data_IF_373127391411
#
_entry.id   IF_373127391411
#
_cell.length_a   1.000
_cell.length_b   1.000
_cell.length_c   1.000
_cell.angle_alpha   90.00
_cell.angle_beta   90.00
_cell.angle_gamma   90.00
#
_symmetry.space_group_name_H-M   'P 1'
#
loop_
_entity.id
_entity.type
_entity.pdbx_description
1 polymer ?
#
# COMPACT_ATOMS: atom_id res chain seq x y z
N UNK A 1 6.83 -20.20 1.89
CA UNK A 1 5.86 -19.73 2.14
C UNK A 1 5.16 -18.60 2.21
N UNK A 2 5.99 -17.33 2.15
CA UNK A 2 5.14 -16.01 2.31
C UNK A 2 4.50 -15.93 1.14
N UNK A 3 4.87 -16.32 -0.44
CA UNK A 3 4.14 -15.62 -1.64
C UNK A 3 2.23 -16.28 -1.26
N UNK A 4 2.52 -17.82 -0.42
CA UNK A 4 0.97 -18.39 -0.17
C UNK A 4 0.28 -17.64 0.87
N UNK A 5 1.20 -17.65 1.48
CA UNK A 5 0.40 -16.11 2.98
C UNK A 5 -0.29 -15.09 2.24
N UNK A 6 0.27 -14.97 1.44
CA UNK A 6 0.02 -13.40 0.77
C UNK A 6 -1.41 -13.50 -0.13
N UNK A 7 -0.82 -15.05 -1.16
CA UNK A 7 -2.05 -15.37 -2.00
C UNK A 7 -3.65 -15.23 -1.16
N UNK A 8 -3.40 -16.10 0.13
CA UNK A 8 -4.37 -16.73 0.90
C UNK A 8 -5.20 -15.11 1.52
N UNK A 9 -4.06 -14.10 1.76
CA UNK A 9 -4.45 -13.38 2.43
C UNK A 9 -5.66 -12.41 1.51
N UNK A 10 -4.95 -12.58 0.02
CA UNK A 10 -6.02 -11.97 -0.77
C UNK A 10 -6.96 -12.13 -1.40
N UNK A 11 -7.19 -13.74 -1.35
CA UNK A 11 -8.30 -14.88 -1.67
C UNK A 11 -9.14 -14.32 -0.48
N UNK A 12 -8.65 -14.39 0.85
CA UNK A 12 -9.57 -14.22 2.11
C UNK A 12 -10.75 -13.11 1.91
N UNK A 13 -9.72 -11.76 1.31
CA UNK A 13 -9.82 -10.26 1.78
C UNK A 13 -11.33 -10.37 0.19
N UNK A 14 -10.91 -10.88 -0.61
CA UNK A 14 -12.29 -10.92 -2.18
C UNK A 14 -13.24 -11.87 -1.65
N UNK A 15 -13.27 -12.91 -0.80
CA UNK A 15 -14.32 -13.61 0.00
C UNK A 15 -15.24 -12.42 0.53
N UNK A 16 -14.43 -12.21 1.49
CA UNK A 16 -15.15 -11.21 2.72
C UNK A 16 -15.69 -9.91 2.43
N UNK A 17 -15.06 -9.15 1.30
CA UNK A 17 -15.30 -7.91 0.82
C UNK A 17 -17.06 -8.50 -0.06
N UNK A 18 -16.98 -9.55 -1.02
CA UNK A 18 -17.96 -9.89 -1.19
C UNK A 18 -19.33 -10.58 -0.87
N UNK A 19 -19.14 -11.11 0.21
CA UNK A 19 -19.93 -11.58 1.36
C UNK A 19 -20.77 -10.55 1.97
N UNK A 20 -19.63 -9.13 2.07
CA UNK A 20 -20.01 -7.59 2.61
C UNK A 20 -20.74 -7.18 1.44
N UNK A 21 -20.58 -6.90 0.74
CA UNK A 21 -21.32 -6.30 -0.47
C UNK A 21 -22.41 -6.79 -0.93
N UNK A 22 -22.86 -8.58 -0.96
CA UNK A 22 -24.08 -9.38 -1.11
C UNK A 22 -24.85 -9.42 0.03
N UNK A 23 -24.62 -8.98 1.38
CA UNK A 23 -25.49 -8.88 2.41
C UNK A 23 -26.02 -7.12 1.97
N UNK A 24 -25.26 -6.47 1.60
CA UNK A 24 -25.44 -5.39 1.73
C UNK A 24 -26.85 -5.12 0.57
N UNK A 25 -26.18 -5.83 -0.70
CA UNK A 25 -27.48 -5.58 -2.24
C UNK A 25 -28.79 -6.43 -1.49
N UNK A 26 -29.16 -7.92 -0.96
CA UNK A 26 -30.31 -8.14 0.10
C UNK A 26 -30.86 -7.10 0.69
N UNK A 27 -29.65 -6.68 1.67
CA UNK A 27 -30.51 -5.45 2.44
C UNK A 27 -31.32 -4.49 1.61
N UNK A 28 -30.66 -4.03 0.71
CA UNK A 28 -31.05 -3.13 -0.51
C UNK A 28 -32.42 -3.29 -0.92
N UNK A 29 -32.52 -4.91 -1.62
CA UNK A 29 -33.82 -5.58 -2.17
C UNK A 29 -34.57 -5.59 -1.25
N UNK A 30 -34.32 -6.07 0.00
CA UNK A 30 -35.36 -6.59 1.11
C UNK A 30 -36.32 -5.11 1.66
N UNK A 31 -35.30 -3.72 1.83
CA UNK A 31 -35.93 -2.67 2.21
C UNK A 31 -36.88 -2.05 0.85
N UNK A 32 -36.12 -2.03 0.05
CA UNK A 32 -37.03 -1.45 -1.35
C UNK A 32 -38.34 -2.55 -1.22
N UNK A 33 -38.86 -3.81 -1.08
CA UNK A 33 -39.74 -4.26 -1.14
C UNK A 33 -40.62 -4.62 -0.11
N UNK A 34 -40.16 -3.81 1.12
CA UNK A 34 -40.70 -3.93 2.44
C UNK A 34 -41.56 -2.45 1.84
N UNK A 35 -40.64 -1.36 1.52
CA UNK A 35 -40.98 -0.13 1.20
C UNK A 35 -42.09 0.19 -0.32
N UNK A 36 -42.33 -1.04 -1.16
CA UNK A 36 -42.59 -0.90 -2.36
C UNK A 36 -42.46 -0.28 -3.41
N UNK A 37 -41.13 -0.42 -3.60
CA UNK A 37 -40.18 0.40 -4.74
C UNK A 37 -39.77 -1.01 -5.67
N UNK A 38 -40.38 -0.99 -6.32
CA UNK A 38 -40.11 -2.00 -6.98
C UNK A 38 -39.04 -1.74 -8.60
N UNK A 39 -38.47 -0.32 -8.51
CA UNK A 39 -37.59 -0.16 -9.54
C UNK A 39 -35.98 -0.33 -8.66
N UNK A 40 -35.57 -0.24 -7.37
CA UNK A 40 -34.71 -0.47 -6.85
C UNK A 40 -33.81 -0.64 -7.60
N UNK A 41 -32.41 -0.21 -7.73
CA UNK A 41 -30.80 -0.14 -8.19
C UNK A 41 -29.96 -0.45 -6.95
N UNK A 42 -29.60 -1.80 -6.70
CA UNK A 42 -28.30 -0.96 -5.81
C UNK A 42 -27.41 -0.34 -6.17
N UNK A 43 -26.83 0.90 -5.51
CA UNK A 43 -25.88 2.12 -5.42
C UNK A 43 -24.26 1.43 -5.55
N UNK A 44 -24.03 0.71 -6.20
CA UNK A 44 -22.88 0.73 -6.48
C UNK A 44 -21.65 1.21 -6.00
N UNK A 45 -21.04 2.49 -6.07
CA UNK A 45 -20.75 3.36 -5.15
C UNK A 45 -20.26 3.47 -3.66
N UNK A 46 -21.53 3.08 -3.32
CA UNK A 46 -22.31 3.10 -1.78
C UNK A 46 -21.64 2.03 -1.30
N UNK A 47 -21.89 0.69 -2.50
CA UNK A 47 -21.52 -0.92 -2.00
C UNK A 47 -19.95 -0.80 -1.93
N UNK A 48 -19.20 -0.33 -2.98
CA UNK A 48 -17.76 0.08 -2.83
C UNK A 48 -16.87 0.53 -1.51
N UNK A 49 -18.15 1.79 -1.05
CA UNK A 49 -17.46 3.01 0.31
C UNK A 49 -17.81 1.42 1.37
N UNK A 50 -18.30 0.46 1.48
CA UNK A 50 -18.31 -0.38 2.51
C UNK A 50 -17.14 -1.04 2.81
N UNK A 51 -16.26 -0.51 3.89
CA UNK A 51 -14.80 -1.25 4.41
C UNK A 51 -15.37 -2.78 5.45
N UNK A 52 -16.19 -2.86 5.58
CA UNK A 52 -16.59 -3.69 6.71
C UNK A 52 -15.88 -5.37 6.47
N UNK A 53 -16.19 -5.53 4.80
CA UNK A 53 -14.92 -6.79 4.11
C UNK A 53 -13.58 -7.00 4.63
N UNK A 54 -13.14 -5.44 4.18
CA UNK A 54 -11.86 -5.28 4.35
C UNK A 54 -11.65 -5.62 5.66
N UNK A 55 -12.15 -4.84 6.67
CA UNK A 55 -11.95 -4.51 8.14
C UNK A 55 -12.01 -5.88 8.61
N UNK A 56 -12.91 -6.82 7.93
CA UNK A 56 -13.33 -8.33 8.64
C UNK A 56 -11.97 -9.19 8.30
N UNK A 57 -11.55 -8.86 7.02
CA UNK A 57 -10.56 -9.76 6.17
C UNK A 57 -9.19 -9.76 7.29
N UNK A 58 -9.08 -7.98 7.33
CA UNK A 58 -7.62 -7.88 7.98
C UNK A 58 -7.72 -8.49 9.12
N UNK A 59 -8.62 -8.16 10.25
CA UNK A 59 -8.75 -8.91 11.48
C UNK A 59 -8.18 -10.56 11.49
N UNK A 60 -9.23 -11.23 10.54
CA UNK A 60 -9.09 -12.79 10.45
C UNK A 60 -7.61 -12.79 10.61
N UNK A 61 -6.92 -12.42 9.22
CA UNK A 61 -5.83 -12.54 8.62
C UNK A 61 -4.51 -12.21 10.05
N UNK A 62 -4.81 -11.31 10.57
CA UNK A 62 -4.09 -11.06 11.79
C UNK A 62 -3.89 -11.74 13.09
N UNK A 63 -5.33 -12.45 13.47
CA UNK A 63 -5.70 -13.36 14.03
C UNK A 63 -4.64 -15.26 13.73
N UNK A 64 -4.77 -15.17 12.32
CA UNK A 64 -4.01 -16.51 11.76
C UNK A 64 -2.90 -15.96 12.17
N UNK A 65 -2.17 -14.76 11.95
CA UNK A 65 -0.96 -15.28 11.81
C UNK A 65 -0.10 -14.73 12.80
N UNK A 66 -0.95 -14.24 14.01
CA UNK A 66 -0.63 -14.12 15.33
C UNK A 66 -0.46 -15.88 15.72
N UNK A 67 -1.87 -16.18 15.39
CA UNK A 67 -1.67 -17.71 16.10
C UNK A 67 -0.34 -18.91 15.71
N UNK A 68 -0.28 -18.15 14.26
CA UNK A 68 0.77 -19.10 13.91
C UNK A 68 2.27 -18.82 14.05
N UNK A 69 2.70 -17.46 14.76
CA UNK A 69 3.79 -17.24 14.37
C UNK A 69 4.34 -17.34 16.13
N UNK A 70 2.90 -17.12 16.83
CA UNK A 70 2.99 -16.81 18.33
C UNK A 70 3.74 -15.39 18.96
N UNK A 71 3.17 -15.52 20.29
CA UNK A 71 3.82 -14.19 20.87
C UNK A 71 4.98 -13.45 20.88
N UNK A 72 5.60 -14.95 20.91
CA UNK A 72 7.53 -14.81 21.16
C UNK A 72 8.13 -13.95 19.77
N UNK A 73 7.14 -14.30 18.56
CA UNK A 73 7.72 -13.56 17.20
C UNK A 73 7.25 -12.11 17.12
N UNK A 74 6.18 -11.99 17.56
CA UNK A 74 5.37 -10.49 17.53
C UNK A 74 6.30 -9.88 18.94
N UNK A 75 6.19 -10.23 20.17
CA UNK A 75 6.42 -9.22 21.01
C UNK A 75 8.11 -8.98 20.88
N UNK A 76 9.43 -10.06 20.31
CA UNK A 76 10.56 -10.05 20.91
C UNK A 76 11.07 -9.77 19.04
N UNK A 77 10.37 -10.17 18.29
CA UNK A 77 10.98 -9.31 16.88
C UNK A 77 10.38 -8.52 16.37
N UNK A 78 9.33 -8.70 15.89
CA UNK A 78 8.10 -7.48 15.28
C UNK A 78 7.99 -6.11 16.26
N UNK A 79 7.81 -6.19 17.43
CA UNK A 79 7.76 -4.55 17.94
C UNK A 79 8.74 -4.09 19.01
N UNK A 80 10.44 -5.14 18.42
CA UNK A 80 11.52 -4.90 19.23
C UNK A 80 12.18 -3.50 17.72
N UNK A 81 12.29 -2.31 19.36
CA UNK A 81 13.30 -1.30 18.68
C UNK A 81 14.82 -1.73 18.60
N UNK A 82 15.18 -1.37 17.41
CA UNK A 82 16.29 -1.02 17.40
C UNK A 82 17.82 0.19 17.37
N UNK A 83 16.85 0.76 17.07
CA UNK A 83 17.62 2.34 17.44
C UNK A 83 16.73 3.81 17.83
N UNK A 84 17.31 4.33 18.37
CA UNK A 84 16.00 5.84 18.85
C UNK A 84 15.59 6.47 17.40
N UNK A 85 14.66 6.75 17.18
CA UNK A 85 14.53 7.73 15.98
C UNK A 85 14.35 9.07 16.24
N UNK A 86 15.93 9.99 16.35
CA UNK A 86 15.42 11.36 16.23
C UNK A 86 14.67 12.22 15.66
N UNK A 87 14.25 13.22 15.66
CA UNK A 87 13.48 14.35 15.11
C UNK A 87 14.18 14.81 13.49
N UNK A 88 15.36 14.92 13.39
CA UNK A 88 15.88 15.14 12.02
C UNK A 88 16.26 13.77 11.08
N UNK A 89 16.12 12.78 11.68
CA UNK A 89 16.19 11.50 10.90
C UNK A 89 14.68 11.32 10.52
N UNK A 90 13.62 11.36 11.19
CA UNK A 90 11.94 11.47 11.08
C UNK A 90 11.51 12.41 9.94
N UNK A 91 11.92 13.52 10.23
CA UNK A 91 12.00 14.09 8.74
C UNK A 91 12.82 14.50 7.91
N UNK A 92 13.40 13.55 7.76
CA UNK A 92 14.55 13.07 6.29
C UNK A 92 13.49 11.60 6.00
N UNK A 93 13.12 10.84 6.58
CA UNK A 93 12.18 9.74 6.20
C UNK A 93 10.98 9.94 5.95
N UNK A 94 10.13 11.23 6.21
CA UNK A 94 9.06 12.06 5.57
C UNK A 94 9.37 12.28 4.08
N UNK A 95 10.26 13.52 4.44
CA UNK A 95 10.75 13.82 3.02
C UNK A 95 10.60 12.75 2.09
N UNK A 96 11.40 11.82 2.32
CA UNK A 96 11.92 10.47 1.34
C UNK A 96 10.38 10.41 0.74
N UNK A 97 9.56 9.65 2.08
CA UNK A 97 8.33 9.01 1.58
C UNK A 97 7.28 9.68 0.72
N UNK A 98 7.52 11.03 1.20
CA UNK A 98 6.82 12.50 0.66
C UNK A 98 7.40 12.97 -1.06
N UNK A 99 8.53 12.92 -1.36
CA UNK A 99 8.94 12.71 -2.32
C UNK A 99 8.89 11.70 -3.29
N UNK A 100 8.31 10.47 -2.35
CA UNK A 100 7.69 9.64 -4.44
C UNK A 100 6.42 9.76 -4.67
N UNK A 101 5.37 10.58 -4.01
CA UNK A 101 4.58 10.72 -4.75
C UNK A 101 5.00 11.65 -5.78
N UNK A 102 5.73 12.74 -6.22
CA UNK A 102 5.82 13.11 -7.02
C UNK A 102 6.62 12.34 -8.54
N UNK A 103 7.53 11.24 -7.49
CA UNK A 103 7.45 10.05 -8.91
C UNK A 103 6.13 9.46 -9.55
N UNK A 104 5.34 9.28 -8.31
CA UNK A 104 4.13 8.38 -8.96
C UNK A 104 3.27 9.37 -10.02
N UNK A 105 3.17 10.91 -9.58
CA UNK A 105 2.73 11.86 -10.73
C UNK A 105 3.35 11.62 -11.49
N UNK A 106 4.50 11.51 -12.12
CA UNK A 106 4.88 11.40 -13.06
C UNK A 106 4.71 10.49 -13.82
N UNK A 107 4.88 9.82 -13.00
CA UNK A 107 4.61 7.87 -13.20
C UNK A 107 2.90 7.92 -14.00
N UNK A 108 2.12 7.71 -13.25
CA UNK A 108 0.43 8.05 -13.67
C UNK A 108 0.15 9.11 -15.04
N UNK A 109 0.98 10.22 -15.52
CA UNK A 109 1.02 10.94 -16.65
C UNK A 109 1.57 9.91 -17.80
N UNK A 110 2.46 9.55 -17.36
CA UNK A 110 3.67 8.74 -18.37
C UNK A 110 2.47 7.41 -18.87
N UNK A 111 1.99 6.93 -17.71
CA UNK A 111 1.08 5.58 -18.49
C UNK A 111 -0.23 5.92 -18.67
N UNK A 112 -0.52 7.67 -18.59
CA UNK A 112 -1.81 7.60 -19.57
C UNK A 112 -1.69 8.44 -20.56
N UNK A 113 -0.62 9.44 -20.76
CA UNK A 113 0.18 9.18 -22.10
C UNK A 113 0.19 8.44 -23.24
N UNK A 114 0.90 6.93 -23.00
CA UNK A 114 1.02 5.28 -23.17
C UNK A 114 -0.60 5.01 -24.10
N UNK A 115 -1.18 5.05 -22.08
CA UNK A 115 -3.07 4.22 -22.70
C UNK A 115 -3.44 5.25 -23.90
N UNK A 116 -3.33 6.19 -24.02
CA UNK A 116 -4.14 7.32 -24.99
C UNK A 116 -3.44 7.22 -26.15
N UNK A 117 -2.62 6.66 -26.18
CA UNK A 117 -1.93 6.18 -27.48
C UNK A 117 -2.54 5.04 -28.21
N UNK A 118 -3.63 4.16 -27.54
CA UNK A 118 -4.11 2.96 -27.73
C UNK A 118 -5.74 3.47 -27.47
N UNK A 119 -6.23 4.58 -27.43
CA UNK A 119 -7.47 5.10 -27.31
C UNK A 119 -8.17 4.67 -25.69
N UNK A 120 -7.24 4.46 -24.87
CA UNK A 120 -7.73 3.94 -23.57
C UNK A 120 -7.18 5.03 -22.54
N UNK A 121 -7.40 5.44 -21.22
CA UNK A 121 -7.60 6.25 -20.30
C UNK A 121 -7.08 5.12 -18.61
N UNK A 122 -5.60 5.24 -18.16
CA UNK A 122 -5.56 4.82 -16.95
C UNK A 122 -5.74 5.69 -15.71
N UNK A 123 -6.10 7.24 -15.91
CA UNK A 123 -6.83 7.80 -14.70
C UNK A 123 -8.65 7.11 -14.68
N UNK A 124 -9.06 6.77 -15.39
CA UNK A 124 -10.46 6.49 -15.36
C UNK A 124 -10.44 5.24 -14.07
N UNK A 125 -9.28 4.38 -14.01
CA UNK A 125 -9.32 3.28 -13.36
C UNK A 125 -8.95 4.07 -11.81
N UNK A 126 -8.68 4.94 -11.87
CA UNK A 126 -8.64 5.68 -10.46
C UNK A 126 -9.66 6.01 -9.55
N UNK A 127 -10.41 6.60 -10.68
CA UNK A 127 -11.80 6.79 -10.02
C UNK A 127 -12.83 5.80 -9.29
N UNK A 128 -12.53 4.75 -9.70
CA UNK A 128 -13.01 3.64 -9.30
C UNK A 128 -12.30 3.18 -7.94
N UNK A 129 -11.00 3.30 -7.91
CA UNK A 129 -10.04 3.32 -6.42
C UNK A 129 -9.93 4.39 -5.22
N UNK A 130 -10.13 5.86 -5.91
CA UNK A 130 -10.35 6.69 -5.08
C UNK A 130 -11.80 7.26 -4.27
N UNK A 131 -12.67 6.81 -5.12
CA UNK A 131 -14.13 7.42 -5.13
C UNK A 131 -14.74 6.72 -3.83
N UNK A 132 -14.08 5.52 -3.42
CA UNK A 132 -14.73 4.55 -2.51
C UNK A 132 -14.50 5.33 -0.97
N UNK A 133 -13.16 6.24 -0.83
CA UNK A 133 -13.11 7.20 1.03
C UNK A 133 -14.13 7.85 1.14
N UNK A 134 -15.19 8.46 0.41
CA UNK A 134 -16.46 9.23 1.40
C UNK A 134 -16.84 8.94 2.40
N UNK A 135 -16.79 7.29 2.44
CA UNK A 135 -17.97 6.86 3.80
C UNK A 135 -16.68 7.04 5.41
N UNK A 136 -17.04 6.97 6.27
CA UNK A 136 -16.60 6.85 7.21
C UNK A 136 -15.59 5.62 7.60
N UNK A 137 -16.11 4.43 7.07
CA UNK A 137 -15.91 3.26 7.41
C UNK A 137 -14.48 3.10 6.47
N UNK A 138 -14.59 3.34 5.57
CA UNK A 138 -13.47 3.51 4.33
C UNK A 138 -12.30 4.48 4.88
N UNK A 139 -12.63 5.73 5.03
CA UNK A 139 -12.03 6.32 5.77
C UNK A 139 -11.19 5.61 6.88
N UNK A 140 -11.67 4.87 8.14
CA UNK A 140 -11.14 4.78 9.20
C UNK A 140 -10.15 2.97 8.56
N UNK A 141 -10.76 2.72 7.25
CA UNK A 141 -9.81 1.69 7.17
C UNK A 141 -8.66 2.11 6.00
N UNK A 142 -8.71 2.78 5.12
CA UNK A 142 -7.64 3.19 4.18
C UNK A 142 -6.65 4.11 4.64
N UNK A 143 -6.79 4.94 5.87
CA UNK A 143 -5.95 6.11 6.65
C UNK A 143 -5.52 5.45 7.84
N UNK A 144 -5.75 4.23 8.17
CA UNK A 144 -5.24 4.43 9.39
C UNK A 144 -5.24 2.16 9.80
N UNK A 145 -6.23 1.72 9.70
CA UNK A 145 -6.16 0.24 9.68
C UNK A 145 -5.38 -0.22 8.65
N UNK A 146 -5.62 -0.08 6.93
CA UNK A 146 -4.93 -1.23 6.41
C UNK A 146 -3.47 -0.57 6.46
N UNK A 147 -2.79 0.86 6.50
CA UNK A 147 -1.80 0.79 7.16
C UNK A 147 -0.89 0.30 8.56
N UNK A 148 -1.30 0.46 9.41
CA UNK A 148 -1.20 -0.10 10.54
C UNK A 148 -0.83 -1.83 10.10
N UNK A 149 -2.29 -2.34 9.67
CA UNK A 149 -2.24 -3.97 9.14
C UNK A 149 -1.10 -4.42 7.79
N UNK A 150 -0.85 -3.73 7.02
CA UNK A 150 0.08 -3.29 6.16
C UNK A 150 1.60 -3.81 6.78
N UNK A 151 1.67 -3.19 7.18
CA UNK A 151 2.76 -2.68 8.58
C UNK A 151 3.25 -3.93 9.14
N UNK A 152 1.97 -4.80 9.20
CA UNK A 152 2.48 -5.81 10.48
C UNK A 152 2.42 -7.04 9.41
N UNK A 153 2.07 -7.14 8.40
CA UNK A 153 2.23 -8.04 7.54
C UNK A 153 3.70 -8.23 6.83
N UNK A 154 3.61 -7.08 5.72
CA UNK A 154 5.18 -6.93 5.17
C UNK A 154 5.94 -6.19 6.15
N UNK A 155 5.96 -5.61 7.16
CA UNK A 155 7.37 -5.35 8.12
C UNK A 155 7.60 -6.31 8.83
N UNK A 156 6.53 -6.29 9.51
CA UNK A 156 6.14 -7.51 10.93
C UNK A 156 6.53 -8.65 10.35
N UNK A 157 5.30 -9.30 9.65
CA UNK A 157 5.51 -11.01 9.10
C UNK A 157 6.68 -11.10 7.78
N UNK A 158 6.84 -10.67 6.79
CA UNK A 158 7.83 -11.01 5.57
C UNK A 158 8.57 -10.39 5.45
N UNK A 159 9.39 -9.04 6.20
CA UNK A 159 10.45 -8.22 6.60
C UNK A 159 11.03 -9.14 7.27
N UNK A 160 10.57 -9.69 8.67
CA UNK A 160 11.27 -10.34 9.64
C UNK A 160 11.62 -11.70 9.16
N UNK A 161 10.82 -12.39 8.40
CA UNK A 161 11.03 -13.74 7.87
C UNK A 161 12.47 -13.54 6.70
N UNK A 162 12.26 -12.46 6.15
CA UNK A 162 13.71 -12.13 4.97
C UNK A 162 14.92 -11.70 5.50
N UNK A 163 14.58 -11.20 7.05
CA UNK A 163 15.79 -10.94 7.42
C UNK A 163 17.05 -11.33 7.86
N UNK A 164 17.16 -12.91 8.10
CA UNK A 164 18.10 -14.21 8.29
C UNK A 164 19.10 -13.76 6.54
N UNK A 165 18.77 -13.56 5.64
CA UNK A 165 19.66 -13.49 4.57
C UNK A 165 19.78 -12.44 4.02
N UNK A 166 19.68 -10.87 4.65
CA UNK A 166 20.16 -10.05 4.76
C UNK A 166 19.42 -8.88 4.71
N UNK A 167 19.95 -7.41 5.74
CA UNK A 167 18.97 -6.42 5.91
C UNK A 167 18.51 -5.85 4.45
N UNK A 168 19.11 -6.25 3.26
CA UNK A 168 19.05 -5.65 1.57
C UNK A 168 18.18 -6.25 1.34
N UNK A 169 18.26 -7.72 1.28
CA UNK A 169 17.86 -8.23 0.79
C UNK A 169 15.91 -8.75 1.31
N UNK A 170 15.71 -8.62 2.77
CA UNK A 170 14.56 -8.35 3.37
C UNK A 170 13.91 -6.89 2.97
N UNK A 171 14.77 -5.93 2.60
CA UNK A 171 14.07 -4.57 2.60
C UNK A 171 13.45 -4.88 0.82
N UNK A 172 13.65 -5.34 0.31
CA UNK A 172 13.59 -5.67 -1.57
C UNK A 172 12.87 -6.42 -1.75
N UNK A 173 12.85 -7.12 -0.65
CA UNK A 173 11.74 -8.46 -1.35
C UNK A 173 10.65 -8.33 -0.56
N UNK A 174 10.46 -7.31 0.73
CA UNK A 174 9.21 -6.42 1.46
C UNK A 174 8.68 -6.30 0.23
N UNK A 175 9.41 -4.77 -0.34
CA UNK A 175 9.28 -3.48 -0.71
C UNK A 175 8.57 -4.25 -1.95
N UNK A 176 8.91 -5.07 -2.88
CA UNK A 176 8.62 -5.47 -4.20
C UNK A 176 7.64 -6.29 -3.90
N UNK A 177 7.02 -7.58 -2.72
CA UNK A 177 5.88 -7.96 -2.29
C UNK A 177 4.60 -7.32 -2.34
N UNK A 178 4.89 -5.92 -1.39
CA UNK A 178 4.46 -4.76 -0.96
C UNK A 178 3.52 -4.34 -2.41
N UNK A 179 4.57 -3.78 -3.10
CA UNK A 179 4.20 -2.76 -4.18
C UNK A 179 3.07 -3.62 -4.91
N UNK A 180 3.52 -5.37 -5.29
CA UNK A 180 3.02 -6.36 -6.38
C UNK A 180 1.66 -6.45 -6.05
N UNK A 181 1.68 -6.31 -4.41
CA UNK A 181 -0.16 -6.53 -3.71
C UNK A 181 -0.84 -5.57 -4.12
N UNK A 182 -0.73 -4.45 -4.37
CA UNK A 182 -1.45 -3.40 -4.59
C UNK A 182 -2.31 -3.86 -5.89
N UNK A 183 -1.94 -4.94 -6.89
CA UNK A 183 -2.66 -5.39 -7.82
C UNK A 183 -2.96 -4.22 -8.94
N UNK A 184 -2.85 -3.24 -9.11
CA UNK A 184 -2.86 -1.75 -9.55
C UNK A 184 -1.62 -1.31 -10.50
N UNK A 185 -1.58 -1.35 -11.63
CA UNK A 185 -0.30 -0.76 -11.94
C UNK A 185 0.18 0.74 -12.13
N UNK A 186 -1.10 1.64 -11.51
CA UNK A 186 -0.67 2.86 -11.24
C UNK A 186 0.15 3.27 -9.72
N UNK A 187 -0.66 2.14 -9.07
CA UNK A 187 0.03 2.06 -7.71
C UNK A 187 1.44 1.34 -7.62
N UNK A 188 1.57 0.23 -7.65
CA UNK A 188 2.36 -0.62 -7.75
C UNK A 188 3.88 -0.23 -7.72
N UNK A 189 4.40 0.57 -9.07
CA UNK A 189 5.83 1.72 -8.60
C UNK A 189 5.91 2.07 -7.07
N UNK A 190 4.71 2.98 -7.21
CA UNK A 190 4.55 4.14 -6.20
C UNK A 190 4.92 3.30 -4.77
N UNK A 191 4.21 2.22 -4.44
CA UNK A 191 3.83 1.37 -3.34
C UNK A 191 5.35 0.55 -3.20
N UNK A 192 5.82 0.51 -3.93
CA UNK A 192 7.73 0.09 -3.85
C UNK A 192 8.19 0.73 -3.70
N UNK A 193 8.46 1.94 -3.91
CA UNK A 193 9.09 2.51 -3.66
C UNK A 193 8.88 3.38 -2.20
N UNK A 194 7.33 3.59 -1.94
CA UNK A 194 7.49 3.50 -0.56
C UNK A 194 7.83 2.61 0.11
N UNK A 195 7.53 1.36 -0.09
CA UNK A 195 7.96 0.05 0.81
C UNK A 195 9.62 -0.22 0.79
N UNK A 196 10.53 0.48 0.15
CA UNK A 196 11.44 0.40 0.22
C UNK A 196 12.06 1.69 1.65
N UNK A 197 11.28 3.00 1.42
CA UNK A 197 11.86 3.39 3.15
C UNK A 197 10.78 3.29 4.29
N UNK A 198 9.46 2.68 4.38
CA UNK A 198 9.15 1.76 5.12
C UNK A 198 9.92 0.70 5.69
N UNK A 199 10.49 -0.03 4.91
CA UNK A 199 11.11 -1.52 5.17
C UNK A 199 12.26 -0.75 5.61
N UNK A 200 13.30 0.26 5.75
CA UNK A 200 14.30 0.56 5.68
C UNK A 200 14.24 1.46 7.28
N UNK A 201 13.16 1.94 7.73
CA UNK A 201 12.66 2.53 9.09
C UNK A 201 12.09 1.57 9.93
N UNK A 202 11.68 0.29 9.25
CA UNK A 202 11.26 -1.10 10.09
C UNK A 202 12.66 -1.56 10.31
N UNK A 203 13.73 -2.04 9.83
CA UNK A 203 14.81 -2.57 9.83
C UNK A 203 16.02 -1.69 10.85
N UNK A 204 15.97 0.03 10.77
CA UNK A 204 17.04 0.41 11.43
C UNK A 204 16.47 1.11 12.43
N UNK A 205 14.77 1.26 12.70
CA UNK A 205 14.58 1.98 13.94
C UNK A 205 13.62 1.06 14.47
N UNK A 206 12.30 0.92 13.72
CA UNK A 206 11.05 -0.09 14.53
C UNK A 206 9.65 -0.02 13.61
N UNK A 207 9.11 -1.29 13.32
CA UNK A 207 8.01 -1.32 12.67
C UNK A 207 7.09 -0.44 13.38
N UNK A 208 7.12 0.05 14.46
CA UNK A 208 6.24 1.03 14.62
C UNK A 208 6.42 2.74 14.60
N UNK A 209 7.92 3.12 14.05
CA UNK A 209 7.86 3.85 13.30
C UNK A 209 7.78 4.00 11.93
N UNK A 210 7.81 2.87 11.08
CA UNK A 210 7.12 2.67 9.89
C UNK A 210 5.57 2.60 9.79
N UNK A 211 4.93 2.21 10.81
CA UNK A 211 3.63 2.57 10.65
C UNK A 211 2.85 4.11 10.63
N UNK A 212 3.91 4.50 11.88
CA UNK A 212 3.65 5.90 11.81
C UNK A 212 3.77 7.10 10.71
N UNK A 213 4.81 6.51 9.84
CA UNK A 213 5.35 7.21 8.67
C UNK A 213 4.24 6.66 7.53
N UNK A 214 3.79 5.53 7.45
CA UNK A 214 2.94 4.75 6.83
C UNK A 214 1.25 5.62 6.72
N UNK A 215 0.95 5.64 8.07
CA UNK A 215 -0.38 6.33 8.75
C UNK A 215 -0.26 7.98 8.10
N UNK A 216 0.94 8.75 8.35
CA UNK A 216 1.26 9.86 7.94
C UNK A 216 1.08 10.09 6.79
N UNK A 217 1.42 9.17 5.45
CA UNK A 217 1.52 8.63 4.18
C UNK A 217 0.08 9.01 3.23
N UNK A 218 -0.94 8.20 4.33
CA UNK A 218 -2.39 7.96 3.65
C UNK A 218 -2.99 9.16 4.24
N UNK A 219 -3.35 9.21 5.51
CA UNK A 219 -4.04 10.07 6.20
C UNK A 219 -3.70 11.53 5.89
N UNK A 220 -2.35 12.05 5.90
CA UNK A 220 -2.13 13.49 5.79
C UNK A 220 -2.08 13.80 4.36
N UNK A 221 -0.86 12.74 3.85
CA UNK A 221 -0.68 13.41 2.52
C UNK A 221 -1.72 12.92 1.33
N UNK A 222 -2.30 11.80 1.31
CA UNK A 222 -3.16 11.11 0.62
C UNK A 222 -4.82 11.84 0.81
N UNK A 223 -5.49 11.30 1.94
CA UNK A 223 -6.78 11.74 2.12
C UNK A 223 -6.79 13.49 2.72
N UNK A 224 -5.90 13.81 3.53
CA UNK A 224 -6.32 15.40 4.24
C UNK A 224 -6.02 15.96 3.17
N UNK A 225 -4.68 15.95 1.99
CA UNK A 225 -4.54 17.27 1.42
C UNK A 225 -5.55 16.85 0.26
N UNK A 226 -6.21 15.52 -0.37
CA UNK A 226 -7.23 15.42 -1.57
C UNK A 226 -8.24 16.21 -0.61
N UNK A 227 -8.75 16.22 0.66
CA UNK A 227 -10.06 17.38 0.92
C UNK A 227 -9.80 18.45 0.94
N UNK A 228 -8.56 18.61 1.47
CA UNK A 228 -8.08 20.26 1.48
C UNK A 228 -8.11 21.06 0.10
N UNK A 229 -8.00 20.10 -1.35
CA UNK A 229 -7.98 20.71 -2.56
C UNK A 229 -9.50 20.34 -3.06
N UNK A 230 -9.90 19.61 -2.65
CA UNK A 230 -11.22 18.87 -3.43
C UNK A 230 -12.51 20.30 -3.57
N UNK A 231 -12.08 21.13 -3.12
CA UNK A 231 -13.36 21.94 -3.22
C UNK A 231 -13.11 23.44 -4.44
N UNK A 232 -11.19 23.15 -4.59
CA UNK A 232 -10.46 24.08 -5.31
C UNK A 232 -10.80 23.89 -6.66
N UNK A 233 -10.70 25.16 -7.54
CA UNK A 233 -10.61 24.59 -9.52
C UNK A 233 -9.14 23.87 -9.97
N UNK A 234 -9.45 22.75 -10.61
CA UNK A 234 -8.68 21.43 -10.64
C UNK A 234 -7.28 22.19 -10.64
N UNK A 235 -6.96 23.01 -11.66
CA UNK A 235 -5.76 24.18 -11.79
C UNK A 235 -4.67 24.46 -10.52
N UNK A 236 -5.75 25.08 -9.96
CA UNK A 236 -5.24 25.70 -8.22
C UNK A 236 -4.69 24.20 -7.71
N UNK A 237 -5.17 23.26 -7.79
CA UNK A 237 -5.64 21.88 -7.00
C UNK A 237 -4.16 21.28 -7.39
N UNK A 238 -4.09 21.00 -8.35
CA UNK A 238 -3.12 20.26 -9.53
C UNK A 238 -1.50 21.38 -9.16
N UNK A 239 -1.62 22.74 -8.83
CA UNK A 239 0.10 23.34 -8.87
C UNK A 239 -0.18 23.33 -7.44
N UNK A 240 -1.28 23.39 -6.52
CA UNK A 240 -0.66 23.20 -5.12
C UNK A 240 -0.45 21.83 -4.79
N UNK A 241 -0.49 20.57 -5.77
CA UNK A 241 -0.02 19.19 -4.69
C UNK A 241 1.42 18.93 -5.62
N UNK A 242 1.58 19.54 -6.85
CA UNK A 242 2.56 19.97 -7.74
C UNK A 242 4.03 20.35 -6.59
N UNK A 243 3.31 21.86 -6.37
CA UNK A 243 4.24 22.62 -5.11
C UNK A 243 4.85 21.74 -3.84
N UNK A 244 4.08 21.08 -3.15
CA UNK A 244 4.02 20.44 -1.99
C UNK A 244 4.90 19.43 -2.52
N UNK A 245 4.36 18.40 -3.42
CA UNK A 245 5.63 16.71 -3.65
C UNK A 245 6.44 16.94 -4.48
N UNK A 246 6.71 18.54 -5.38
CA UNK A 246 7.89 18.87 -5.84
C UNK A 246 8.99 19.27 -4.76
N UNK A 247 8.73 20.29 -3.76
CA UNK A 247 8.98 20.94 -2.51
C UNK A 247 9.80 19.54 -1.90
N UNK A 248 8.76 18.51 -1.66
CA UNK A 248 9.53 17.22 -1.17
C UNK A 248 10.33 16.44 -1.85
N UNK A 249 10.09 15.85 -2.89
CA UNK A 249 11.46 15.74 -3.91
C UNK A 249 12.56 16.08 -4.21
N UNK A 250 12.19 17.28 -4.08
CA UNK A 250 13.70 18.26 -4.05
C UNK A 250 14.52 18.35 -2.71
N UNK A 251 13.53 17.68 -1.38
CA UNK A 251 14.04 17.92 -0.58
C UNK A 251 14.81 16.05 0.16
N UNK A 252 14.22 15.61 -0.65
CA UNK A 252 14.52 13.86 -0.69
C UNK A 252 15.79 13.90 -1.56
N UNK A 253 15.54 14.66 -2.72
CA UNK A 253 16.97 14.54 -3.70
C UNK A 253 18.31 15.61 -2.44
N UNK A 254 17.74 16.41 -2.61
CA UNK A 254 19.44 16.96 -1.55
C UNK A 254 19.68 16.57 -0.33
N UNK A 255 18.57 15.49 0.58
CA UNK A 255 18.86 14.67 1.53
C UNK A 255 19.65 13.57 1.03
N UNK A 256 19.40 12.83 0.20
CA UNK A 256 20.36 11.51 -0.89
C UNK A 256 21.89 12.02 -1.45
N UNK A 257 21.70 12.77 -1.92
CA UNK A 257 23.15 13.99 -2.44
C UNK A 257 23.78 14.43 -1.31
N UNK A 258 23.41 14.67 -0.30
CA UNK A 258 24.73 15.18 0.78
C UNK A 258 24.84 14.11 1.46
N UNK A 259 24.03 12.93 1.88
CA UNK A 259 24.27 11.56 2.13
C UNK A 259 24.94 10.66 1.43
N UNK A 260 24.98 11.13 -0.15
CA UNK A 260 25.06 9.60 -0.74
C UNK A 260 26.57 9.03 -0.47
N UNK A 261 27.34 9.45 0.19
CA UNK A 261 28.73 8.31 0.67
C UNK A 261 27.96 7.19 1.97
N UNK A 262 27.13 8.07 3.17
CA UNK A 262 26.61 6.90 3.70
C UNK A 262 25.52 6.11 3.10
N UNK A 263 24.96 6.35 1.95
CA UNK A 263 23.60 5.61 1.47
C UNK A 263 24.56 4.66 0.56
N UNK A 264 25.39 5.08 -0.23
CA UNK A 264 26.41 4.23 -0.78
C UNK A 264 26.74 3.31 -0.33
N UNK A 265 27.26 3.46 1.21
CA UNK A 265 28.09 2.30 2.25
C UNK A 265 27.18 1.43 2.74
N UNK A 266 25.99 1.94 3.01
CA UNK A 266 25.02 1.18 3.32
C UNK A 266 24.33 0.12 2.28
N UNK A 267 24.46 0.50 0.72
CA UNK A 267 24.17 -0.32 -0.31
C UNK A 267 25.36 -1.72 -0.66
N UNK A 268 26.36 -1.11 -0.02
CA UNK A 268 27.54 -1.60 -0.02
C UNK A 268 28.07 -2.71 1.08
N UNK A 269 27.18 -2.40 2.02
CA UNK A 269 27.32 -3.30 3.66
C UNK A 269 27.38 -4.81 3.65
N UNK A 270 26.44 -5.23 2.48
CA UNK A 270 25.79 -6.28 2.49
C UNK A 270 25.46 -6.84 1.09
N UNK A 271 26.27 -7.91 0.74
CA UNK A 271 25.86 -8.48 -0.39
C UNK A 271 24.70 -8.98 -0.27
N UNK A 272 24.01 -9.41 -1.56
CA UNK A 272 22.37 -10.04 -1.62
C UNK A 272 23.14 -11.57 -2.49
N UNK A 273 23.08 -12.64 -1.91
CA UNK A 273 23.14 -13.51 -2.68
C UNK A 273 22.17 -13.84 -3.54
N UNK A 274 22.74 -14.13 -4.93
CA UNK A 274 21.83 -14.27 -6.30
C UNK A 274 21.17 -16.06 -6.04
N UNK A 275 21.76 -16.71 -4.74
CA UNK A 275 20.43 -17.81 -4.66
C UNK A 275 19.29 -17.07 -3.98
N UNK A 276 19.65 -16.62 -2.93
CA UNK A 276 18.44 -16.09 -2.47
C UNK A 276 17.33 -15.30 -3.25
N UNK A 277 18.15 -14.21 -4.09
CA UNK A 277 17.05 -14.00 -5.58
C UNK A 277 16.45 -15.23 -6.02
N UNK A 278 16.93 -16.03 -6.48
CA UNK A 278 16.64 -17.28 -7.73
C UNK A 278 15.37 -17.32 -6.72
N UNK A 279 15.78 -18.32 -5.67
CA UNK A 279 15.14 -18.65 -4.65
C UNK A 279 13.25 -18.29 -4.77
N UNK A 280 13.87 -16.76 -4.08
CA UNK A 280 12.60 -15.80 -4.09
C UNK A 280 11.89 -15.65 -5.29
N UNK A 281 12.00 -15.42 -6.48
CA UNK A 281 11.71 -15.19 -7.33
C UNK A 281 10.54 -16.49 -8.14
N UNK A 282 11.62 -17.93 -7.67
CA UNK A 282 11.16 -19.19 -8.34
C UNK A 282 10.49 -19.44 -7.42
N UNK A 283 9.84 -19.50 -5.92
CA UNK A 283 8.99 -19.61 -5.24
C UNK A 283 7.56 -19.81 -5.89
N UNK A 284 7.06 -20.78 -6.20
CA UNK A 284 5.47 -21.20 -6.37
C UNK A 284 4.77 -20.27 -5.53
N UNK A 285 4.98 -20.05 -4.44
CA UNK A 285 4.34 -18.90 -3.89
C UNK A 285 4.37 -17.37 -4.28
N UNK A 286 5.54 -16.71 -4.95
CA UNK A 286 5.61 -15.21 -5.45
C UNK A 286 5.42 -15.61 -6.90
N UNK A 287 5.32 -16.97 -8.14
CA UNK A 287 5.12 -16.34 -8.78
C UNK A 287 3.42 -16.86 -9.23
N UNK A 288 3.12 -17.37 -8.46
CA UNK A 288 1.11 -17.17 -8.30
C UNK A 288 0.77 -16.06 -7.49
N UNK A 289 1.25 -15.69 -6.97
CA UNK A 289 1.05 -14.25 -6.23
C UNK A 289 1.28 -13.25 -7.44
N UNK A 290 2.22 -13.21 -7.97
CA UNK A 290 3.04 -12.52 -9.51
C UNK A 290 2.07 -12.40 -10.50
N UNK A 291 1.85 -14.07 -11.00
CA UNK A 291 0.24 -14.25 -12.07
C UNK A 291 -0.68 -13.65 -11.53
N UNK A 292 -1.46 -13.78 -10.67
CA UNK A 292 -2.62 -13.15 -10.01
C UNK A 292 -2.53 -11.53 -10.12
N UNK A 293 -1.56 -10.84 -9.59
CA UNK A 293 -1.49 -9.58 -9.71
C UNK A 293 -1.62 -9.00 -10.84
N UNK A 294 -0.45 -9.50 -11.60
CA UNK A 294 -0.62 -8.98 -13.35
C UNK A 294 -1.95 -9.36 -13.88
N UNK A 295 -2.88 -10.46 -13.56
CA UNK A 295 -4.28 -10.83 -13.96
C UNK A 295 -4.78 -9.65 -13.38
N UNK A 296 -4.57 -9.00 -12.28
CA UNK A 296 -5.55 -7.59 -11.70
C UNK A 296 -5.31 -7.05 -12.68
N UNK A 297 -3.78 -6.30 -12.48
CA UNK A 297 -3.70 -5.23 -13.45
C UNK A 297 -4.09 -5.52 -15.15
N UNK A 298 -4.44 -6.21 -15.50
CA UNK A 298 -4.76 -5.80 -17.07
C UNK A 298 -5.97 -6.05 -17.36
N UNK A 299 -6.82 -6.99 -16.61
CA UNK A 299 -8.32 -6.34 -15.73
C UNK A 299 -8.73 -4.90 -15.77
N UNK A 300 -7.74 -4.76 -14.49
CA UNK A 300 -7.86 -3.15 -14.22
C UNK A 300 -8.06 -2.45 -15.58
N UNK A 301 -6.85 -2.52 -16.45
CA UNK A 301 -6.71 -1.37 -17.43
C UNK A 301 -7.59 -2.21 -19.13
N UNK A 302 -8.37 -2.86 -18.64
CA UNK A 302 -9.32 -3.45 -20.15
C UNK A 302 -10.53 -3.01 -19.33
N UNK A 303 -11.43 -2.17 -18.07
CA UNK A 303 -12.19 -1.84 -17.86
C UNK A 303 -12.11 -0.40 -18.49
#
# INVERSE_FOLDING_TARGET
PMGWTLVGYYVLMNILVSVAMLRDVIAGYLNAFIEGNDQYVPDTAALAGNAWGYIAAVAVALVILYAWKGGEFWGGEVLRREKPMKPGILLCMVCLCAGTQMVNFVWINLLELVMNCFGRSAIGTLDVVSGSSDTVSMFLYASLLAPISEELIFRGFILRSLRPYGKRFAILGSAFLFGLFHGNLLQTPYAFLVGLVLGYVAVEYSVGWSMALHIFNNLVLADLLSRLTANLPEIAASVINLMIFGGFFAAAAAILIANRAGVRAYIQSEWIDRRCLKCFFLSAGVIALTVLMVINMVIALSA
#
